data_IF_280181885360
#
_entry.id   IF_280181885360
#
_cell.length_a   1.000
_cell.length_b   1.000
_cell.length_c   1.000
_cell.angle_alpha   90.00
_cell.angle_beta   90.00
_cell.angle_gamma   90.00
#
_symmetry.space_group_name_H-M   'P 1'
#
loop_
_entity.id
_entity.type
_entity.pdbx_description
1 polymer ?
#
# COMPACT_ATOMS: atom_id res chain seq x y z
N UNK A 1 32.24 -46.83 17.55
CA UNK A 1 31.10 -46.68 17.36
C UNK A 1 29.78 -47.00 18.23
N UNK A 2 28.91 -45.66 18.36
CA UNK A 2 27.69 -44.97 19.22
C UNK A 2 27.86 -43.69 20.18
N UNK A 3 27.44 -42.74 19.78
CA UNK A 3 27.64 -41.41 20.19
C UNK A 3 26.67 -40.68 21.12
N UNK A 4 26.57 -40.77 22.28
CA UNK A 4 25.71 -39.65 22.84
C UNK A 4 25.97 -38.79 23.50
N UNK A 5 25.82 -37.29 22.76
CA UNK A 5 26.22 -36.11 23.15
C UNK A 5 24.95 -35.43 23.49
N UNK A 6 24.67 -35.67 24.95
CA UNK A 6 23.49 -34.73 26.03
C UNK A 6 23.17 -33.32 24.95
N UNK A 7 22.62 -33.23 24.56
CA UNK A 7 22.12 -31.36 24.12
C UNK A 7 20.92 -30.98 25.04
N UNK A 8 21.27 -29.89 25.81
CA UNK A 8 20.13 -28.77 26.07
C UNK A 8 19.28 -28.96 27.31
N UNK A 9 19.46 -28.20 28.36
CA UNK A 9 18.75 -28.05 29.16
C UNK A 9 18.59 -26.15 29.33
N UNK A 10 18.46 -25.44 28.74
CA UNK A 10 18.27 -24.10 28.89
C UNK A 10 17.09 -23.97 28.87
N UNK A 11 16.17 -23.87 30.22
CA UNK A 11 14.64 -23.20 30.46
C UNK A 11 14.71 -21.59 30.34
N UNK A 12 14.40 -20.74 29.13
CA UNK A 12 14.57 -19.56 29.30
C UNK A 12 12.57 -19.35 29.57
N UNK A 13 12.14 -18.93 30.63
CA UNK A 13 11.36 -18.47 31.64
C UNK A 13 10.92 -17.16 30.60
N UNK A 14 10.39 -17.02 29.96
CA UNK A 14 9.36 -16.03 29.21
C UNK A 14 7.66 -15.53 30.37
N UNK A 15 8.14 -14.42 30.92
CA UNK A 15 7.00 -13.97 31.51
C UNK A 15 6.40 -12.83 30.98
N UNK A 16 5.07 -12.93 30.31
CA UNK A 16 4.62 -11.33 29.46
C UNK A 16 3.84 -10.61 30.35
N UNK A 17 4.32 -9.55 30.53
CA UNK A 17 3.63 -8.01 30.90
C UNK A 17 2.19 -8.36 29.90
N UNK A 18 1.15 -8.69 30.30
CA UNK A 18 0.43 -8.12 29.40
C UNK A 18 -0.30 -7.05 30.05
N UNK A 19 -0.41 -5.84 28.79
CA UNK A 19 -1.21 -4.98 29.12
C UNK A 19 -2.30 -4.55 28.36
N UNK A 20 -3.47 -4.84 29.59
CA UNK A 20 -4.95 -5.33 29.64
C UNK A 20 -5.37 -3.45 28.27
N UNK A 21 -5.98 -3.94 27.79
CA UNK A 21 -6.87 -3.35 26.74
C UNK A 21 -8.65 -3.48 27.24
N UNK A 22 -9.44 -2.43 28.10
CA UNK A 22 -10.97 -2.86 27.93
C UNK A 22 -11.91 -2.52 26.65
N UNK A 23 -12.74 -3.15 26.11
CA UNK A 23 -13.07 -2.51 25.21
C UNK A 23 -14.63 -1.37 25.26
N UNK A 24 -14.86 -0.97 24.95
CA UNK A 24 -16.24 0.25 24.88
C UNK A 24 -16.78 -0.32 23.88
N UNK A 25 -18.78 0.23 23.66
CA UNK A 25 -19.28 -0.45 22.78
C UNK A 25 -19.75 0.56 22.14
N UNK A 26 -20.27 0.52 20.85
CA UNK A 26 -20.95 0.95 20.04
C UNK A 26 -22.13 2.07 20.40
N UNK A 27 -22.64 3.10 19.84
CA UNK A 27 -24.15 3.21 19.77
C UNK A 27 -23.75 4.20 18.74
N UNK A 28 -24.59 4.22 17.89
CA UNK A 28 -25.08 4.63 16.53
C UNK A 28 -26.22 5.26 16.80
N UNK A 29 -26.89 6.91 16.87
CA UNK A 29 -27.82 7.42 16.69
C UNK A 29 -28.12 8.37 15.95
N UNK A 30 -29.24 8.80 15.10
CA UNK A 30 -29.52 9.40 13.69
C UNK A 30 -30.02 10.25 14.65
N UNK A 31 -29.77 11.58 13.76
CA UNK A 31 -31.53 12.88 13.43
C UNK A 31 -31.26 13.89 14.41
N UNK A 32 -30.59 14.98 13.05
CA UNK A 32 -31.20 16.36 13.40
C UNK A 32 -31.56 17.59 14.28
N UNK A 33 -30.87 18.60 14.29
CA UNK A 33 -31.43 19.90 14.13
C UNK A 33 -30.72 21.43 14.71
N UNK A 34 -30.54 21.71 13.60
CA UNK A 34 -30.12 23.69 13.54
C UNK A 34 -29.97 24.32 14.55
N UNK A 35 -28.35 24.67 14.79
CA UNK A 35 -28.84 26.53 14.37
C UNK A 35 -28.22 27.64 16.32
N UNK A 36 -27.39 27.82 16.00
CA UNK A 36 -27.29 29.28 15.86
C UNK A 36 -26.09 29.64 17.97
N UNK A 37 -25.15 30.60 17.72
CA UNK A 37 -24.49 31.18 18.34
C UNK A 37 -23.74 30.83 19.45
N UNK A 38 -21.78 31.25 18.72
CA UNK A 38 -20.94 32.14 19.10
C UNK A 38 -20.19 32.44 19.88
N UNK A 39 -18.82 32.93 19.28
CA UNK A 39 -17.75 33.03 19.88
C UNK A 39 -16.72 32.39 20.20
N UNK A 40 -15.30 32.98 19.90
CA UNK A 40 -14.47 34.03 19.66
C UNK A 40 -13.95 33.67 18.47
N UNK A 41 -13.58 34.74 17.78
CA UNK A 41 -12.08 35.03 17.08
C UNK A 41 -10.85 34.55 17.72
N UNK A 42 -10.63 33.66 17.14
CA UNK A 42 -8.78 33.10 17.69
C UNK A 42 -8.43 33.69 15.95
N UNK A 43 -6.96 34.36 15.59
CA UNK A 43 -6.60 34.47 14.82
C UNK A 43 -5.54 33.20 14.37
N UNK A 44 -5.79 31.93 13.92
CA UNK A 44 -4.85 31.22 13.53
C UNK A 44 -4.19 31.46 12.38
N UNK A 45 -3.47 32.24 12.18
CA UNK A 45 -2.52 32.38 11.15
C UNK A 45 -1.55 31.23 10.92
N UNK A 46 -2.09 29.78 10.82
CA UNK A 46 -1.56 28.53 10.55
C UNK A 46 -1.38 28.54 8.81
N UNK A 47 -0.68 29.14 7.86
CA UNK A 47 -0.38 29.01 7.06
C UNK A 47 -0.54 27.29 6.57
N UNK A 48 -1.25 26.41 6.71
CA UNK A 48 -1.81 24.74 6.17
C UNK A 48 -1.71 25.10 4.85
N UNK A 49 -0.01 24.44 4.61
CA UNK A 49 0.42 24.33 3.22
C UNK A 49 -0.46 23.23 2.26
N UNK A 50 -1.41 23.71 1.47
CA UNK A 50 -2.05 23.04 0.50
C UNK A 50 -1.38 22.04 0.56
N UNK A 51 -1.90 20.56 0.70
CA UNK A 51 -1.46 19.56 0.92
C UNK A 51 -2.30 19.53 -1.09
N UNK A 52 -0.85 18.84 -1.29
CA UNK A 52 -1.05 18.82 -3.09
C UNK A 52 -2.35 17.73 -3.28
N UNK A 53 -3.30 18.16 -3.67
CA UNK A 53 -4.48 16.92 -4.15
C UNK A 53 -4.11 16.03 -5.15
N UNK A 54 -2.53 15.67 -5.61
CA UNK A 54 -1.86 14.98 -6.89
C UNK A 54 -0.74 14.77 -6.49
N UNK A 55 -0.41 13.87 -6.70
CA UNK A 55 1.26 13.55 -7.00
C UNK A 55 1.24 13.10 -8.35
N UNK A 56 1.86 13.91 -9.40
CA UNK A 56 2.81 13.63 -10.43
C UNK A 56 4.01 13.38 -10.51
N UNK A 57 4.31 12.50 -10.97
CA UNK A 57 5.98 11.91 -11.94
C UNK A 57 5.91 12.25 -12.80
N UNK A 58 6.59 13.13 -13.23
CA UNK A 58 6.88 13.84 -15.07
C UNK A 58 8.28 12.89 -15.17
N UNK A 59 7.90 13.16 -16.86
CA UNK A 59 9.01 12.33 -17.64
C UNK A 59 10.89 12.59 -17.31
N UNK A 60 10.84 13.73 -16.60
CA UNK A 60 12.03 14.12 -16.01
C UNK A 60 12.12 14.00 -14.83
N UNK A 61 11.64 13.88 -14.01
CA UNK A 61 11.12 13.54 -12.25
C UNK A 61 12.91 12.01 -12.36
N UNK A 62 13.57 12.46 -10.71
CA UNK A 62 14.44 11.77 -10.41
C UNK A 62 13.68 10.72 -9.61
N UNK A 63 13.16 9.29 -10.27
CA UNK A 63 12.89 8.64 -8.90
C UNK A 63 14.34 7.68 -8.49
N UNK A 64 14.41 7.42 -7.39
CA UNK A 64 15.23 6.47 -6.47
C UNK A 64 14.05 5.51 -5.67
N UNK A 65 14.48 4.24 -5.70
CA UNK A 65 13.75 3.29 -4.72
C UNK A 65 15.13 3.27 -3.63
N UNK A 66 14.69 3.75 -3.03
CA UNK A 66 15.06 3.43 -1.48
C UNK A 66 15.45 2.19 -0.54
N UNK A 67 14.01 1.56 -0.80
CA UNK A 67 13.80 0.21 -0.25
C UNK A 67 13.03 -0.27 -0.59
N UNK A 68 12.53 -1.75 -0.56
CA UNK A 68 11.90 -2.41 -1.11
C UNK A 68 11.76 -4.12 -0.08
N UNK A 69 10.44 -3.81 0.55
CA UNK A 69 10.10 -5.24 1.42
C UNK A 69 8.81 -5.97 0.86
N UNK A 70 9.25 -6.78 0.94
CA UNK A 70 8.43 -8.31 0.22
C UNK A 70 7.33 -8.82 0.88
N UNK A 71 6.41 -8.33 1.37
CA UNK A 71 5.10 -9.09 1.94
C UNK A 71 4.38 -10.10 0.93
N UNK A 72 3.88 -11.43 1.38
CA UNK A 72 3.11 -12.18 0.47
C UNK A 72 2.00 -12.72 1.87
N UNK A 73 0.61 -12.26 2.15
CA UNK A 73 -0.24 -12.82 3.35
C UNK A 73 -0.46 -14.23 2.93
N UNK A 74 -0.36 -14.86 4.21
CA UNK A 74 -0.28 -16.68 4.20
C UNK A 74 -1.41 -16.99 3.05
N UNK A 75 -0.85 -17.72 2.24
CA UNK A 75 -1.89 -18.62 0.94
C UNK A 75 -1.88 -20.14 1.76
N UNK A 76 -2.99 -20.56 1.89
CA UNK A 76 -2.98 -22.42 1.93
C UNK A 76 -1.87 -22.41 0.62
N UNK A 77 -0.61 -23.42 1.36
CA UNK A 77 0.31 -24.07 0.59
C UNK A 77 -0.07 -24.72 -1.24
N UNK A 78 -1.31 -25.06 -1.03
CA UNK A 78 -1.78 -25.93 -2.04
C UNK A 78 -2.49 -24.81 -3.43
N UNK A 79 -2.66 -23.74 -2.62
CA UNK A 79 -3.21 -22.37 -3.71
C UNK A 79 -2.07 -22.07 -4.58
N UNK A 80 -2.51 -22.23 -6.20
CA UNK A 80 -1.98 -22.11 -7.23
C UNK A 80 -1.36 -20.58 -7.36
N UNK A 81 -1.70 -19.76 -6.44
CA UNK A 81 -1.54 -18.49 -6.33
C UNK A 81 -0.63 -18.43 -5.20
N UNK A 82 -0.44 -19.15 -4.34
CA UNK A 82 0.63 -19.51 -3.39
C UNK A 82 1.99 -19.56 -4.21
N UNK A 83 2.05 -19.96 -5.13
CA UNK A 83 3.29 -20.45 -5.82
C UNK A 83 3.75 -19.44 -6.92
N UNK A 84 2.74 -18.55 -7.33
CA UNK A 84 2.77 -17.53 -8.42
C UNK A 84 3.01 -16.31 -7.78
N UNK A 85 2.97 -16.30 -6.42
CA UNK A 85 3.26 -14.81 -5.48
C UNK A 85 4.90 -14.80 -4.73
N UNK A 86 5.24 -16.40 -3.91
CA UNK A 86 6.36 -16.90 -4.15
C UNK A 86 7.86 -16.27 -5.34
N UNK A 87 7.54 -16.68 -6.16
CA UNK A 87 8.42 -16.50 -7.31
C UNK A 87 8.13 -15.08 -7.74
N UNK A 88 7.27 -14.21 -7.67
CA UNK A 88 6.93 -12.90 -8.34
C UNK A 88 8.02 -11.84 -7.29
N UNK A 89 8.73 -11.51 -8.16
CA UNK A 89 9.79 -10.49 -7.55
C UNK A 89 9.96 -9.15 -8.69
N UNK A 90 10.36 -8.15 -8.22
CA UNK A 90 10.59 -7.28 -9.19
C UNK A 90 12.21 -6.54 -9.07
N UNK A 91 12.75 -6.16 -9.77
CA UNK A 91 14.17 -4.80 -9.58
C UNK A 91 13.73 -3.75 -9.85
N UNK A 92 14.89 -3.12 -9.12
CA UNK A 92 14.71 -1.82 -8.77
C UNK A 92 14.27 -0.64 -9.72
N UNK A 93 14.91 -1.15 -10.92
CA UNK A 93 14.87 -0.62 -12.19
C UNK A 93 13.22 -0.60 -12.60
N UNK A 94 12.56 -2.19 -12.57
CA UNK A 94 11.37 -2.75 -12.80
C UNK A 94 10.43 -1.69 -12.07
N UNK A 95 10.62 -1.76 -10.79
CA UNK A 95 9.57 -0.92 -9.87
C UNK A 95 10.02 0.57 -10.37
N UNK A 96 10.68 1.61 -10.67
CA UNK A 96 10.72 2.50 -11.46
C UNK A 96 10.43 2.81 -12.25
N UNK A 97 10.08 2.00 -13.64
CA UNK A 97 9.17 1.68 -14.94
C UNK A 97 7.91 1.73 -14.59
N UNK A 98 7.49 0.72 -13.44
CA UNK A 98 6.40 0.92 -12.86
C UNK A 98 5.40 2.64 -12.42
N UNK A 99 6.60 3.39 -11.56
CA UNK A 99 5.93 4.25 -11.34
C UNK A 99 6.24 5.40 -12.03
N UNK A 100 6.85 5.06 -13.27
CA UNK A 100 7.01 6.18 -14.23
C UNK A 100 5.57 5.99 -15.35
N UNK A 101 5.15 4.60 -15.24
CA UNK A 101 4.30 4.44 -16.24
C UNK A 101 3.01 4.16 -15.71
N UNK A 102 2.46 4.57 -14.65
CA UNK A 102 1.84 4.50 -13.86
C UNK A 102 0.61 6.01 -14.31
N UNK A 103 -0.90 5.43 -14.25
CA UNK A 103 -1.50 6.77 -14.76
C UNK A 103 -2.42 6.51 -13.26
N UNK A 104 -2.97 7.71 -12.95
CA UNK A 104 -3.89 8.13 -11.86
C UNK A 104 -5.25 7.05 -11.97
N UNK A 105 -5.99 6.50 -10.83
CA UNK A 105 -6.96 6.03 -11.33
C UNK A 105 -7.89 6.23 -9.68
N UNK A 106 -8.92 6.78 -10.22
CA UNK A 106 -9.97 7.04 -9.02
C UNK A 106 -9.90 5.68 -7.79
N UNK A 107 -10.36 5.77 -6.75
CA UNK A 107 -10.51 4.87 -6.13
C UNK A 107 -11.70 3.58 -5.80
N UNK A 108 -12.44 4.42 -6.99
CA UNK A 108 -14.13 3.45 -7.74
C UNK A 108 -13.24 2.82 -8.86
N UNK A 109 -12.31 3.30 -9.45
CA UNK A 109 -11.80 2.21 -10.59
C UNK A 109 -10.92 1.16 -10.21
N UNK A 110 -10.35 1.73 -9.28
CA UNK A 110 -9.55 0.71 -8.13
C UNK A 110 -10.34 -0.52 -7.49
N UNK A 111 -11.24 -0.45 -7.03
CA UNK A 111 -12.33 -1.04 -6.32
C UNK A 111 -12.57 -2.05 -7.45
N UNK A 112 -13.11 -1.65 -8.71
CA UNK A 112 -13.89 -2.49 -9.43
C UNK A 112 -13.26 -3.23 -10.67
N UNK A 113 -11.94 -2.53 -11.10
CA UNK A 113 -11.30 -3.32 -11.96
C UNK A 113 -9.71 -4.09 -11.89
N UNK A 114 -9.35 -4.09 -10.79
CA UNK A 114 -8.40 -4.88 -10.04
C UNK A 114 -8.52 -5.74 -9.40
N UNK A 115 -7.57 -6.30 -9.44
CA UNK A 115 -7.50 -7.96 -8.70
C UNK A 115 -6.20 -7.55 -7.53
N UNK A 116 -7.33 -7.43 -6.05
CA UNK A 116 -5.82 -7.57 -4.96
C UNK A 116 -5.28 -8.56 -4.55
N UNK A 117 -3.70 -8.59 -5.42
CA UNK A 117 -3.30 -10.21 -5.17
C UNK A 117 -2.75 -9.74 -3.68
N UNK A 118 -2.54 -11.10 -3.49
CA UNK A 118 -1.65 -11.43 -2.04
C UNK A 118 -0.48 -10.86 -1.83
N UNK A 119 0.44 -10.95 -2.90
CA UNK A 119 1.44 -10.24 -2.76
C UNK A 119 1.82 -8.90 -3.46
N UNK A 120 2.97 -8.26 -2.19
CA UNK A 120 3.23 -6.88 -2.88
C UNK A 120 4.71 -6.72 -2.72
N UNK A 121 5.50 -5.67 -3.60
CA UNK A 121 6.30 -5.24 -2.52
C UNK A 121 6.21 -3.56 -2.20
N UNK A 122 6.71 -3.63 -1.02
CA UNK A 122 6.16 -2.05 -0.51
C UNK A 122 7.52 -1.56 0.00
N UNK A 123 7.52 -0.23 0.37
CA UNK A 123 9.02 0.72 0.35
C UNK A 123 8.96 1.79 0.26
N UNK A 124 10.04 2.63 0.28
CA UNK A 124 10.39 3.83 -0.21
C UNK A 124 10.70 4.30 -1.46
N UNK A 125 10.20 5.26 -1.80
CA UNK A 125 10.68 6.05 -2.83
C UNK A 125 11.30 7.00 -2.95
N UNK A 126 12.06 7.91 -3.41
CA UNK A 126 12.42 9.26 -3.44
C UNK A 126 11.86 9.65 -4.78
N UNK A 127 11.59 10.65 -4.81
CA UNK A 127 11.17 11.61 -6.56
C UNK A 127 11.03 12.90 -6.06
N UNK A 128 12.02 13.61 -6.73
CA UNK A 128 12.38 14.79 -6.75
C UNK A 128 12.88 15.29 -5.53
N UNK A 129 13.27 14.71 -4.74
CA UNK A 129 14.14 14.70 -3.17
C UNK A 129 12.93 14.60 -2.59
N UNK A 130 12.07 14.24 -2.97
CA UNK A 130 10.81 14.20 -1.37
C UNK A 130 10.42 12.23 -1.34
N UNK A 131 10.24 12.25 -0.03
CA UNK A 131 10.31 11.04 0.28
C UNK A 131 9.05 9.99 0.27
N UNK A 132 8.21 9.16 0.02
CA UNK A 132 7.08 8.88 -0.37
C UNK A 132 7.22 7.09 -0.10
N UNK A 133 5.89 6.53 0.83
CA UNK A 133 5.81 5.13 0.65
C UNK A 133 5.31 4.82 -0.70
N UNK A 134 5.17 3.86 -0.91
CA UNK A 134 5.05 3.28 -2.17
C UNK A 134 4.28 1.32 -1.64
N UNK A 135 3.44 1.13 -2.28
CA UNK A 135 2.95 -0.79 -2.70
C UNK A 135 2.95 -0.63 -3.95
N UNK A 136 3.42 -1.66 -4.32
CA UNK A 136 3.05 -2.49 -5.51
C UNK A 136 2.17 -3.96 -5.63
N UNK A 137 1.10 -3.66 -6.18
CA UNK A 137 0.55 -5.07 -6.25
C UNK A 137 0.96 -6.22 -7.27
N UNK A 138 0.98 -7.44 -7.40
CA UNK A 138 1.14 -8.11 -8.03
C UNK A 138 -0.18 -8.29 -9.27
N UNK A 139 -1.12 -7.28 -9.03
CA UNK A 139 -3.01 -7.39 -10.28
C UNK A 139 -2.52 -5.82 -10.85
N UNK A 140 -1.25 -5.36 -10.44
CA UNK A 140 -1.00 -4.21 -11.48
C UNK A 140 -1.77 -3.18 -11.45
N UNK A 141 -1.84 -2.42 -10.29
CA UNK A 141 -1.95 -1.48 -9.62
C UNK A 141 -1.08 -1.31 -8.48
N UNK A 142 -0.50 0.31 -8.03
CA UNK A 142 0.29 0.49 -6.91
C UNK A 142 -0.12 1.94 -6.30
N UNK A 143 -0.06 1.73 -5.22
CA UNK A 143 -0.17 3.42 -4.50
C UNK A 143 1.35 3.90 -4.26
N UNK A 144 1.23 5.15 -4.10
CA UNK A 144 1.95 6.54 -3.34
C UNK A 144 1.05 6.64 -2.48
N UNK A 145 1.87 6.96 -1.14
CA UNK A 145 1.24 7.86 -0.15
C UNK A 145 2.73 8.50 0.71
N UNK A 146 1.51 9.79 1.09
CA UNK A 146 2.78 10.79 1.91
C UNK A 146 1.83 10.45 3.51
N UNK A 147 2.38 11.52 4.33
CA UNK A 147 1.61 11.38 5.55
C UNK A 147 0.01 11.56 5.79
N UNK A 148 -0.39 12.63 4.54
CA UNK A 148 -1.85 12.78 4.37
C UNK A 148 -2.32 11.99 3.65
N UNK A 149 -1.96 11.54 2.60
CA UNK A 149 -2.79 10.97 1.17
C UNK A 149 -2.26 9.69 0.78
N UNK A 150 -3.30 9.33 0.14
CA UNK A 150 -2.42 8.13 -0.30
C UNK A 150 -3.03 8.54 -2.34
N UNK A 151 -2.45 8.37 -3.19
CA UNK A 151 -2.95 7.96 -4.46
C UNK A 151 -2.90 6.64 -5.13
N UNK A 152 -4.21 6.34 -5.74
CA UNK A 152 -3.87 5.36 -6.66
C UNK A 152 -3.53 5.12 -8.04
N UNK A 153 -2.88 4.19 -8.43
CA UNK A 153 -1.93 3.73 -10.12
C UNK A 153 -2.51 2.80 -10.55
N UNK A 154 -2.78 2.91 -11.82
CA UNK A 154 -3.17 1.49 -12.56
C UNK A 154 -1.75 1.53 -13.42
N UNK A 155 -1.41 0.55 -14.22
CA UNK A 155 -0.24 0.16 -14.62
C UNK A 155 -0.48 -0.66 -15.97
N UNK A 156 -0.92 -0.71 -17.04
CA UNK A 156 -1.34 -1.42 -18.02
C UNK A 156 -0.84 -0.97 -18.71
N UNK A 157 0.61 -0.35 -19.22
CA UNK A 157 1.82 -0.05 -19.98
C UNK A 157 1.95 -1.76 -21.00
N UNK A 158 1.84 -2.05 -22.40
CA UNK A 158 2.21 -3.67 -22.41
C UNK A 158 3.41 -4.06 -22.30
N UNK A 159 4.60 -2.89 -22.26
CA UNK A 159 5.69 -3.07 -21.75
C UNK A 159 6.05 -3.65 -20.49
N UNK A 160 5.65 -3.36 -19.63
CA UNK A 160 5.23 -3.77 -18.37
C UNK A 160 4.30 -4.96 -17.87
N UNK A 161 3.86 -5.50 -18.71
CA UNK A 161 2.67 -7.03 -18.35
C UNK A 161 2.80 -7.55 -18.18
N UNK A 162 4.29 -8.40 -18.36
CA UNK A 162 5.30 -9.20 -17.55
C UNK A 162 5.58 -8.95 -16.57
N UNK A 163 5.31 -8.02 -15.85
CA UNK A 163 5.90 -7.63 -14.43
C UNK A 163 4.87 -7.84 -13.60
N UNK A 164 3.15 -7.95 -14.11
CA UNK A 164 2.52 -8.58 -12.91
C UNK A 164 1.82 -9.92 -13.16
N UNK A 165 1.37 -10.15 -12.36
CA UNK A 165 0.73 -11.58 -12.00
C UNK A 165 -0.56 -11.40 -13.09
N UNK A 166 -1.64 -10.32 -13.00
CA UNK A 166 -2.93 -10.39 -13.38
C UNK A 166 -2.77 -8.80 -13.58
N UNK A 167 -3.51 -8.42 -15.18
CA UNK A 167 -4.17 -7.46 -15.18
C UNK A 167 -4.95 -6.90 -15.02
N UNK A 168 -5.13 -5.46 -14.91
CA UNK A 168 -6.43 -5.03 -14.34
C UNK A 168 -7.58 -4.40 -15.87
N UNK A 169 -8.60 -4.08 -15.31
CA UNK A 169 -9.43 -3.90 -16.25
C UNK A 169 -9.62 -2.36 -17.00
N UNK A 170 -10.25 -1.96 -17.68
CA UNK A 170 -10.41 -0.95 -18.29
C UNK A 170 -11.43 -0.22 -18.38
N UNK A 171 -11.78 0.73 -17.47
CA UNK A 171 -12.78 1.55 -17.22
C UNK A 171 -13.88 2.26 -18.36
N UNK A 172 -13.45 2.55 -19.67
CA UNK A 172 -14.09 2.65 -20.49
C UNK A 172 -14.89 1.52 -21.12
N UNK A 173 -13.86 0.10 -21.17
CA UNK A 173 -14.83 -1.05 -21.67
C UNK A 173 -15.67 -1.72 -20.87
N UNK A 174 -15.12 -1.51 -19.47
CA UNK A 174 -15.61 -2.27 -18.85
C UNK A 174 -16.56 -1.97 -17.56
N UNK A 175 -16.76 -0.28 -17.36
CA UNK A 175 -17.70 0.17 -16.54
C UNK A 175 -18.36 1.27 -17.28
N UNK A 176 -18.15 1.07 -18.46
CA UNK A 176 -18.93 1.64 -20.00
C UNK A 176 -19.15 3.61 -19.57
N UNK A 177 -18.31 4.25 -18.81
CA UNK A 177 -18.00 5.44 -18.61
C UNK A 177 -17.33 6.24 -20.09
#
# INVERSE_FOLDING_TARGET
MRAFIFAILGFFLCTYVSCKVKPGFSKEEHLKTTLNDSVPKVAANSAVRPIPDKIEIKSNSIVKVVSADWESHELKPDDVMSSKCKGWRLSNESIVAILRHGKPISMHDFHYLYYVLPCEVKGLVEIDRNQYRYRINAGSFFTISNKDSTFYFECNSPKLKNKFLMSGGNPQKDLGL
#
